data_IF_300191928465
#
_entry.id   IF_300191928465
#
_cell.length_a   1.000
_cell.length_b   1.000
_cell.length_c   1.000
_cell.angle_alpha   90.00
_cell.angle_beta   90.00
_cell.angle_gamma   90.00
#
_symmetry.space_group_name_H-M   'P 1'
#
loop_
_entity.id
_entity.type
_entity.pdbx_description
1 polymer ?
#
# COMPACT_ATOMS: atom_id res chain seq x y z
N UNK A 1 0.14 -12.04 14.12
CA UNK A 1 0.65 -11.22 13.10
C UNK A 1 0.13 -11.41 11.63
N UNK A 2 -0.22 -10.62 10.75
CA UNK A 2 -0.54 -11.49 9.24
C UNK A 2 0.17 -11.00 8.57
N UNK A 3 0.47 -11.88 7.53
CA UNK A 3 1.99 -11.36 6.51
C UNK A 3 1.41 -11.78 5.31
N UNK A 4 1.33 -10.64 4.39
CA UNK A 4 1.03 -10.78 2.83
C UNK A 4 1.60 -11.99 2.33
N UNK A 5 1.31 -12.39 1.35
CA UNK A 5 2.46 -13.84 0.94
C UNK A 5 3.89 -13.32 0.07
N UNK A 6 4.68 -14.02 0.14
CA UNK A 6 6.41 -13.04 -0.34
C UNK A 6 6.18 -12.96 -2.01
N UNK A 7 7.36 -11.64 -2.07
CA UNK A 7 6.45 -11.40 -3.58
C UNK A 7 4.86 -10.62 -3.64
N UNK A 8 4.33 -10.54 -3.14
CA UNK A 8 2.58 -9.80 -2.48
C UNK A 8 2.86 -8.94 -2.12
N UNK A 9 4.02 -8.01 -2.03
CA UNK A 9 3.37 -6.31 -0.99
C UNK A 9 2.47 -5.56 -1.47
N UNK A 10 2.05 -5.77 -3.28
CA UNK A 10 1.22 -5.08 -4.07
C UNK A 10 -0.49 -5.01 -3.00
N UNK A 11 -0.09 -5.84 -2.62
CA UNK A 11 -1.86 -6.31 -1.78
C UNK A 11 -1.84 -5.52 -0.39
N UNK A 12 -0.91 -5.41 0.05
CA UNK A 12 -0.67 -4.22 1.27
C UNK A 12 -0.97 -2.80 1.05
N UNK A 13 -2.46 -2.57 2.16
CA UNK A 13 -2.56 -1.17 1.85
C UNK A 13 -1.49 -0.36 2.07
N UNK A 14 -0.98 -0.47 2.92
CA UNK A 14 -0.09 0.56 3.34
C UNK A 14 0.73 1.08 2.04
N UNK A 15 1.15 0.34 0.82
CA UNK A 15 1.91 0.55 -0.10
C UNK A 15 1.33 1.60 -1.06
N UNK A 16 -0.38 1.69 -0.83
CA UNK A 16 -1.14 2.39 -1.61
C UNK A 16 -0.76 4.13 -0.94
N UNK A 17 -0.60 4.17 -0.08
CA UNK A 17 -0.29 5.03 1.02
C UNK A 17 0.35 5.82 1.04
N UNK A 18 1.55 5.07 0.79
CA UNK A 18 3.27 5.79 0.82
C UNK A 18 3.39 6.19 -0.44
N UNK A 19 2.80 5.34 -1.60
CA UNK A 19 2.73 5.68 -2.88
C UNK A 19 1.94 7.63 -2.57
N UNK A 20 0.95 7.54 -2.54
CA UNK A 20 -0.01 9.02 -2.03
C UNK A 20 1.37 9.97 -1.26
N UNK A 21 2.05 9.69 -0.44
CA UNK A 21 2.46 10.44 0.40
C UNK A 21 3.78 10.82 -0.75
N UNK A 22 4.41 9.76 -1.17
CA UNK A 22 5.64 10.34 -2.21
C UNK A 22 5.12 11.72 -3.29
N UNK A 23 3.96 10.98 -4.27
CA UNK A 23 3.75 12.07 -4.96
C UNK A 23 3.29 13.50 -3.86
N UNK A 24 2.71 13.43 -3.13
CA UNK A 24 1.89 14.81 -2.24
C UNK A 24 2.69 15.57 -1.87
N UNK A 25 3.77 14.94 -0.86
CA UNK A 25 4.28 15.70 0.43
C UNK A 25 5.48 15.90 -0.08
N UNK A 26 6.15 14.54 -0.56
CA UNK A 26 7.76 13.88 -1.38
C UNK A 26 8.05 14.76 -2.10
N UNK A 27 7.49 15.26 -3.23
CA UNK A 27 7.42 15.33 -4.47
C UNK A 27 7.29 16.56 -4.52
N UNK A 28 8.38 17.63 -5.00
CA UNK A 28 9.74 17.68 -5.20
C UNK A 28 10.56 17.17 -3.58
N UNK A 29 11.31 16.53 -3.43
CA UNK A 29 12.66 16.40 -2.36
C UNK A 29 13.60 17.81 -1.95
N UNK A 30 12.42 18.83 -2.03
CA UNK A 30 13.40 19.84 -1.54
C UNK A 30 12.90 20.10 -0.09
N UNK A 31 13.79 20.08 0.80
CA UNK A 31 13.83 19.77 2.25
C UNK A 31 14.95 20.32 2.80
N UNK A 32 14.89 21.65 4.03
CA UNK A 32 16.04 21.95 4.29
C UNK A 32 16.32 21.07 5.65
N UNK A 33 15.45 20.73 6.50
CA UNK A 33 15.72 19.35 7.12
C UNK A 33 14.93 18.92 7.90
N UNK A 34 15.00 17.71 8.39
CA UNK A 34 14.34 16.64 9.01
C UNK A 34 12.99 16.65 9.26
N UNK A 35 12.90 18.49 10.29
CA UNK A 35 12.08 18.94 10.68
C UNK A 35 10.76 19.46 9.74
N UNK A 36 10.93 19.70 8.37
CA UNK A 36 9.89 20.42 7.58
C UNK A 36 9.48 19.25 7.01
N UNK A 37 10.29 17.94 6.75
CA UNK A 37 9.55 16.77 6.30
C UNK A 37 8.25 16.48 7.27
N UNK A 38 8.56 16.41 8.77
CA UNK A 38 7.58 15.78 9.74
C UNK A 38 6.86 16.84 9.95
N UNK A 39 6.74 18.15 10.15
CA UNK A 39 6.08 18.97 9.71
C UNK A 39 4.88 18.80 8.57
N UNK A 40 5.49 19.07 7.52
CA UNK A 40 4.63 18.13 6.17
C UNK A 40 3.54 17.49 6.16
N UNK A 41 4.35 16.10 6.72
CA UNK A 41 3.85 14.68 6.89
C UNK A 41 2.49 14.85 7.65
N UNK A 42 3.17 15.77 8.85
CA UNK A 42 1.54 15.98 9.67
C UNK A 42 0.36 16.71 9.26
N UNK A 43 0.90 17.77 8.57
CA UNK A 43 0.18 18.44 8.43
C UNK A 43 -0.98 17.81 7.13
N UNK A 44 -0.34 17.26 6.10
CA UNK A 44 -0.58 16.25 5.16
C UNK A 44 -2.05 14.72 5.34
N UNK A 45 -1.88 14.20 6.73
CA UNK A 45 -2.39 13.35 7.70
C UNK A 45 -3.39 13.89 8.17
N UNK A 46 -3.43 14.98 8.90
CA UNK A 46 -4.71 15.89 9.62
C UNK A 46 -5.41 15.57 8.41
N UNK A 47 -5.07 16.47 7.31
CA UNK A 47 -5.93 17.01 6.05
C UNK A 47 -6.18 15.74 5.41
N UNK A 48 -5.64 14.97 5.20
CA UNK A 48 -6.29 13.33 4.49
C UNK A 48 -7.10 12.86 4.89
N UNK A 49 -6.87 12.35 6.29
CA UNK A 49 -7.58 11.72 7.45
C UNK A 49 -8.75 12.92 7.30
N UNK A 50 -9.28 14.04 7.34
CA UNK A 50 -10.53 14.53 7.22
C UNK A 50 -11.48 14.30 6.29
N UNK A 51 -10.90 13.94 4.71
CA UNK A 51 -11.53 14.16 3.67
C UNK A 51 -11.28 12.70 3.09
N UNK A 52 -10.53 11.75 3.69
CA UNK A 52 -10.02 10.39 2.87
C UNK A 52 -11.33 9.68 2.60
N UNK A 53 -11.82 8.78 1.82
CA UNK A 53 -12.82 7.88 1.33
C UNK A 53 -11.74 6.67 1.02
N UNK A 54 -12.94 5.79 0.93
CA UNK A 54 -12.33 4.22 1.25
C UNK A 54 -11.58 3.88 -0.38
N UNK A 55 -10.80 3.28 0.02
CA UNK A 55 -10.16 2.89 -1.65
C UNK A 55 -11.22 1.99 -2.34
N UNK A 56 -11.29 2.10 -3.90
CA UNK A 56 -12.08 1.17 -4.64
C UNK A 56 -10.93 0.15 -4.75
N UNK A 57 -11.10 -0.94 -4.07
CA UNK A 57 -10.19 -2.03 -4.59
C UNK A 57 -11.15 -3.21 -5.25
N UNK A 58 -9.95 -3.10 -6.75
CA UNK A 58 -10.03 -3.83 -7.45
C UNK A 58 -10.10 -5.69 -7.70
N UNK A 59 -9.23 -5.65 -6.79
CA UNK A 59 -8.72 -7.09 -6.20
C UNK A 59 -9.52 -7.52 -4.76
N UNK A 60 -10.25 -8.19 -5.30
CA UNK A 60 -11.07 -8.90 -4.38
C UNK A 60 -11.25 -10.18 -3.60
N UNK A 61 -11.44 -10.78 -2.59
CA UNK A 61 -11.78 -11.96 -1.60
C UNK A 61 -11.79 -12.96 -2.60
N UNK A 62 -12.78 -12.90 -3.77
CA UNK A 62 -13.43 -13.86 -4.44
C UNK A 62 -11.83 -13.83 -5.71
N UNK A 63 -11.29 -13.00 -6.12
CA UNK A 63 -10.34 -13.10 -6.86
C UNK A 63 -8.89 -13.87 -5.91
N UNK A 64 -8.98 -13.42 -4.99
CA UNK A 64 -7.64 -14.32 -3.94
C UNK A 64 -7.68 -15.67 -4.22
N UNK A 65 -9.11 -16.00 -4.13
CA UNK A 65 -9.65 -17.86 -4.23
C UNK A 65 -9.27 -18.27 -5.77
N UNK A 66 -9.44 -17.51 -6.50
CA UNK A 66 -9.14 -17.70 -7.88
C UNK A 66 -7.44 -18.12 -8.14
N UNK A 67 -7.26 -16.78 -7.39
CA UNK A 67 -5.32 -16.76 -7.21
C UNK A 67 -4.96 -18.07 -6.88
N UNK A 68 -5.21 -18.49 -5.32
CA UNK A 68 -5.10 -19.85 -4.58
C UNK A 68 -4.93 -20.56 -5.50
N UNK A 69 -6.53 -21.31 -6.07
CA UNK A 69 -6.91 -22.36 -7.05
C UNK A 69 -5.91 -22.84 -7.96
N UNK A 70 -5.72 -21.44 -8.39
CA UNK A 70 -4.49 -21.41 -9.65
C UNK A 70 -2.95 -22.01 -9.08
N UNK A 71 -2.46 -21.24 -8.08
CA UNK A 71 -1.13 -21.67 -7.72
C UNK A 71 -1.58 -23.02 -7.10
N UNK A 72 -2.07 -23.63 -6.74
CA UNK A 72 -2.76 -24.90 -6.08
C UNK A 72 -2.89 -25.76 -7.49
N UNK A 73 -3.12 -25.50 -8.42
CA UNK A 73 -2.91 -26.19 -9.80
C UNK A 73 -1.23 -26.18 -10.52
N UNK A 74 -0.50 -25.00 -10.17
CA UNK A 74 0.84 -25.13 -10.70
C UNK A 74 1.80 -25.41 -9.86
N UNK A 75 1.63 -25.92 -8.57
CA UNK A 75 2.22 -26.63 -7.53
C UNK A 75 2.51 -27.84 -7.90
N UNK A 76 3.92 -27.94 -8.71
CA UNK A 76 4.11 -29.88 -8.79
C UNK A 76 4.21 -30.36 -7.57
N UNK A 77 3.68 -31.70 -7.20
CA UNK A 77 3.35 -32.31 -5.60
C UNK A 77 4.74 -33.08 -6.19
N UNK A 78 5.71 -32.02 -5.66
CA UNK A 78 6.99 -32.75 -4.72
C UNK A 78 8.22 -31.14 -4.32
N UNK A 79 8.61 -31.52 -3.31
CA UNK A 79 9.65 -31.61 -2.57
C UNK A 79 9.63 -32.16 -0.91
#
# INVERSE_FOLDING_TARGET
MVHTPVHASWTNQIEIFFSIVQRKVVTPNDFTDLTQVRDRLQAFEDRYNATAQPFQWKFTTSDLDDLLARLNRHTPADR
#
